data_IF_781022089280
#
_entry.id   IF_781022089280
#
_cell.length_a   1.000
_cell.length_b   1.000
_cell.length_c   1.000
_cell.angle_alpha   90.00
_cell.angle_beta   90.00
_cell.angle_gamma   90.00
#
_symmetry.space_group_name_H-M   'P 1'
#
loop_
_entity.id
_entity.type
_entity.pdbx_description
1 polymer ?
#
# COMPACT_ATOMS: atom_id res chain seq x y z
N UNK A 1 -29.92 -3.13 17.35
CA UNK A 1 -29.34 -1.78 17.66
C UNK A 1 -28.75 -1.28 16.28
N UNK A 2 -28.70 -0.40 15.78
CA UNK A 2 -27.85 0.18 15.12
C UNK A 2 -26.48 0.71 16.28
N UNK A 3 -25.12 0.77 15.22
CA UNK A 3 -24.20 1.38 16.17
C UNK A 3 -24.26 2.77 16.68
N UNK A 4 -24.79 3.83 16.31
CA UNK A 4 -25.48 4.85 16.85
C UNK A 4 -25.73 4.69 18.11
N UNK A 5 -27.08 3.89 18.09
CA UNK A 5 -27.94 3.46 19.22
C UNK A 5 -26.82 2.68 20.36
N UNK A 6 -26.15 1.84 20.22
CA UNK A 6 -24.79 1.38 21.04
C UNK A 6 -24.28 2.52 21.61
N UNK A 7 -23.40 3.49 20.85
CA UNK A 7 -22.72 4.09 21.26
C UNK A 7 -23.85 5.55 21.97
N UNK A 8 -24.53 5.97 21.85
CA UNK A 8 -25.62 6.40 22.60
C UNK A 8 -26.00 5.97 24.09
N UNK A 9 -25.82 4.99 24.05
CA UNK A 9 -26.46 3.97 25.03
C UNK A 9 -25.14 3.88 26.22
N UNK A 10 -24.07 3.43 25.45
CA UNK A 10 -22.59 3.61 26.18
C UNK A 10 -22.41 4.73 26.96
N UNK A 11 -22.35 5.73 25.85
CA UNK A 11 -22.28 7.11 26.18
C UNK A 11 -23.07 7.60 27.58
N UNK A 12 -24.55 7.14 27.51
CA UNK A 12 -24.97 7.43 28.63
C UNK A 12 -25.22 7.14 29.94
N UNK A 13 -24.29 5.73 29.61
CA UNK A 13 -23.95 5.25 31.03
C UNK A 13 -22.56 5.81 31.57
N UNK A 14 -21.73 6.07 30.87
CA UNK A 14 -20.77 7.11 30.95
C UNK A 14 -21.05 7.93 31.85
N UNK A 15 -22.24 9.16 31.31
CA UNK A 15 -22.47 10.72 32.04
C UNK A 15 -23.58 10.18 32.53
N UNK A 16 -24.30 9.39 32.67
CA UNK A 16 -24.90 9.05 34.42
C UNK A 16 -24.04 8.63 35.43
N UNK A 17 -22.91 8.48 35.33
CA UNK A 17 -22.34 8.39 36.52
C UNK A 17 -21.47 9.91 37.55
N UNK A 18 -21.97 9.74 38.89
CA UNK A 18 -22.45 10.81 39.99
C UNK A 18 -21.13 11.97 39.61
N UNK A 19 -19.97 11.27 39.14
CA UNK A 19 -18.64 12.31 39.37
C UNK A 19 -18.26 12.64 38.02
N UNK A 20 -19.15 12.24 36.73
CA UNK A 20 -18.82 12.76 35.94
C UNK A 20 -19.19 14.35 35.34
N UNK A 21 -20.55 14.44 35.82
CA UNK A 21 -20.69 16.67 35.82
C UNK A 21 -19.34 17.24 36.52
N UNK A 22 -19.33 17.26 37.72
CA UNK A 22 -17.66 17.60 37.96
C UNK A 22 -17.18 17.66 38.06
N UNK A 23 -16.52 16.58 37.17
CA UNK A 23 -15.23 16.24 36.15
C UNK A 23 -14.96 17.06 35.07
N UNK A 24 -16.54 16.72 34.37
CA UNK A 24 -16.15 17.14 32.77
C UNK A 24 -16.53 18.79 32.81
N UNK A 25 -16.81 19.31 34.45
CA UNK A 25 -16.79 20.99 34.29
C UNK A 25 -15.45 21.55 34.06
N UNK A 26 -14.66 20.62 35.47
CA UNK A 26 -13.26 21.39 35.84
C UNK A 26 -12.35 20.16 34.63
N UNK A 27 -12.97 19.36 33.95
CA UNK A 27 -11.66 19.53 32.58
C UNK A 27 -11.94 20.14 31.34
N UNK A 28 -13.22 21.06 31.17
CA UNK A 28 -13.56 22.00 30.08
C UNK A 28 -12.91 23.35 30.10
N UNK A 29 -13.02 23.63 31.64
CA UNK A 29 -11.95 24.75 32.25
C UNK A 29 -10.63 24.89 31.57
N UNK A 30 -9.97 23.84 31.69
CA UNK A 30 -8.69 23.99 31.30
C UNK A 30 -8.34 23.16 29.99
N UNK A 31 -9.11 22.97 29.38
CA UNK A 31 -8.77 22.19 28.24
C UNK A 31 -10.02 21.54 27.46
N UNK A 32 -9.97 22.31 26.10
CA UNK A 32 -11.39 22.51 25.23
C UNK A 32 -11.27 20.81 24.16
N UNK A 33 -12.35 19.86 24.48
CA UNK A 33 -12.76 19.01 23.54
C UNK A 33 -12.84 19.77 22.06
N UNK A 34 -12.34 19.75 20.90
CA UNK A 34 -12.60 19.91 19.78
C UNK A 34 -12.14 18.85 18.97
N UNK A 35 -10.95 18.02 19.11
CA UNK A 35 -10.64 16.44 18.22
C UNK A 35 -11.22 15.24 19.04
N UNK A 36 -11.27 14.22 17.85
CA UNK A 36 -10.83 12.31 18.51
C UNK A 36 -9.61 12.29 19.98
N UNK A 37 -8.69 12.90 19.11
CA UNK A 37 -7.01 13.07 20.24
C UNK A 37 -7.80 13.45 21.77
N UNK A 38 -8.54 15.01 21.72
CA UNK A 38 -8.98 15.24 23.04
C UNK A 38 -10.03 14.80 23.52
N UNK A 39 -10.75 13.98 23.05
CA UNK A 39 -11.44 13.39 23.57
C UNK A 39 -11.27 11.95 24.01
N UNK A 40 -10.19 10.91 23.60
CA UNK A 40 -9.33 9.65 24.47
C UNK A 40 -8.90 10.47 25.27
N UNK A 41 -8.15 11.63 25.43
CA UNK A 41 -7.27 12.44 26.63
C UNK A 41 -8.14 12.39 27.77
N UNK A 42 -9.74 12.94 27.18
CA UNK A 42 -10.98 13.37 28.36
C UNK A 42 -10.98 11.81 29.12
N UNK A 43 -11.42 10.53 28.47
CA UNK A 43 -11.33 9.20 28.42
C UNK A 43 -10.17 8.89 29.55
N UNK A 44 -9.46 9.23 29.47
CA UNK A 44 -7.90 8.66 29.67
C UNK A 44 -7.90 9.63 31.73
N UNK A 45 -7.99 11.03 31.37
CA UNK A 45 -8.32 11.38 32.93
C UNK A 45 -9.30 11.17 33.23
N UNK A 46 -10.64 10.92 33.09
CA UNK A 46 -11.66 10.28 33.96
C UNK A 46 -11.88 9.30 34.04
N UNK A 47 -11.02 8.20 33.56
CA UNK A 47 -10.44 7.10 33.89
C UNK A 47 -9.59 6.97 35.33
N UNK A 48 -8.45 7.78 35.01
CA UNK A 48 -7.47 7.90 36.56
C UNK A 48 -8.07 8.64 37.35
N UNK A 49 -8.66 9.32 37.62
CA UNK A 49 -9.92 10.04 38.53
C UNK A 49 -10.69 8.91 38.89
N UNK A 50 -11.41 8.25 38.25
CA UNK A 50 -12.57 7.43 39.06
C UNK A 50 -11.37 5.74 39.62
N UNK A 51 -10.24 5.62 38.89
CA UNK A 51 -9.15 4.94 39.66
C UNK A 51 -9.30 5.57 41.06
N UNK A 52 -8.04 7.02 41.56
CA UNK A 52 -8.33 7.42 42.47
C UNK A 52 -9.16 7.36 43.07
N UNK A 53 -10.64 7.42 42.84
CA UNK A 53 -11.95 6.73 43.69
C UNK A 53 -12.05 5.56 44.32
N UNK A 54 -11.59 4.73 43.80
CA UNK A 54 -11.66 3.23 43.50
C UNK A 54 -13.17 3.02 43.01
N UNK A 55 -13.20 4.07 42.30
CA UNK A 55 -14.73 3.53 41.91
C UNK A 55 -14.40 3.12 40.06
N UNK A 56 -13.67 2.43 39.46
CA UNK A 56 -13.65 2.18 38.08
C UNK A 56 -13.76 0.50 38.61
N UNK A 57 -13.96 0.32 37.54
CA UNK A 57 -14.25 -1.29 37.48
C UNK A 57 -14.14 -2.19 36.07
N UNK A 58 -14.72 -2.97 36.19
CA UNK A 58 -14.51 -3.96 34.72
C UNK A 58 -15.88 -4.01 33.64
N UNK A 59 -16.58 -3.31 33.92
CA UNK A 59 -17.76 -2.99 33.58
C UNK A 59 -17.80 -1.44 32.79
N UNK A 60 -16.93 -0.48 33.48
CA UNK A 60 -16.26 1.00 33.33
C UNK A 60 -15.41 0.60 32.14
N UNK A 61 -14.45 -0.24 32.16
CA UNK A 61 -13.55 -0.37 31.27
C UNK A 61 -14.15 -1.16 30.28
N UNK A 62 -15.57 -2.05 30.18
CA UNK A 62 -15.89 -2.45 29.13
C UNK A 62 -16.76 -1.02 28.07
N UNK A 63 -17.51 -0.36 29.11
CA UNK A 63 -18.44 0.42 28.62
C UNK A 63 -17.34 1.59 27.61
N UNK A 64 -16.27 1.79 28.20
CA UNK A 64 -15.62 2.41 27.31
C UNK A 64 -14.75 2.00 26.00
N UNK A 65 -14.48 0.69 26.43
CA UNK A 65 -14.27 0.16 24.82
C UNK A 65 -15.09 -0.15 23.69
N UNK A 66 -16.43 -0.03 24.48
CA UNK A 66 -17.75 0.02 23.43
C UNK A 66 -18.10 1.31 23.00
N UNK A 67 -17.66 2.50 23.90
CA UNK A 67 -17.88 3.82 23.37
C UNK A 67 -16.60 4.33 22.38
N UNK A 68 -15.49 4.01 22.14
CA UNK A 68 -13.96 3.90 21.37
C UNK A 68 -14.65 3.17 20.03
N UNK A 69 -15.08 1.87 20.43
CA UNK A 69 -15.56 1.21 19.07
C UNK A 69 -16.68 1.54 18.20
N UNK A 70 -17.53 2.33 18.71
CA UNK A 70 -18.85 2.65 17.86
C UNK A 70 -18.88 3.75 17.48
N UNK A 71 -17.80 4.52 18.38
CA UNK A 71 -17.23 6.05 18.05
C UNK A 71 -16.88 5.78 16.87
N UNK A 72 -15.48 5.21 16.49
CA UNK A 72 -14.89 4.81 15.60
C UNK A 72 -15.96 4.18 14.28
N UNK A 73 -16.05 3.40 14.29
CA UNK A 73 -17.18 2.82 13.52
C UNK A 73 -18.20 3.98 12.75
N UNK A 74 -19.03 4.62 13.56
CA UNK A 74 -20.05 5.71 13.16
C UNK A 74 -19.51 6.99 12.40
N UNK A 75 -18.17 7.39 13.39
CA UNK A 75 -16.80 7.95 12.06
C UNK A 75 -16.36 7.59 10.82
N UNK A 76 -16.47 6.47 10.24
CA UNK A 76 -16.05 5.78 9.40
C UNK A 76 -17.11 5.78 8.72
N UNK A 77 -18.68 5.29 9.04
CA UNK A 77 -19.67 4.92 8.16
C UNK A 77 -19.94 6.77 7.74
N UNK A 78 -19.96 7.80 8.44
CA UNK A 78 -20.10 9.11 8.04
C UNK A 78 -18.89 9.95 7.51
N UNK A 79 -17.79 8.87 7.13
CA UNK A 79 -16.67 9.77 6.46
C UNK A 79 -17.15 10.04 4.65
N UNK A 80 -16.88 10.99 4.57
CA UNK A 80 -17.16 11.92 3.00
C UNK A 80 -16.51 10.55 1.53
N UNK A 81 -15.21 9.98 2.52
CA UNK A 81 -14.29 8.75 1.43
C UNK A 81 -13.75 8.47 2.78
N UNK A 82 -14.31 6.57 2.90
CA UNK A 82 -13.44 5.79 3.09
C UNK A 82 -11.93 5.48 2.82
N UNK A 83 -11.28 5.55 2.22
CA UNK A 83 -10.38 5.64 1.20
C UNK A 83 -9.24 6.65 2.30
N UNK A 84 -9.66 7.67 3.57
CA UNK A 84 -8.95 8.25 3.71
C UNK A 84 -9.43 8.01 5.65
N UNK A 85 -10.19 7.23 5.75
CA UNK A 85 -10.40 6.59 7.25
C UNK A 85 -10.03 5.92 7.65
N UNK A 86 -9.63 5.45 8.82
CA UNK A 86 -8.91 4.53 9.84
C UNK A 86 -9.89 4.42 10.15
N UNK A 87 -10.40 2.86 10.65
CA UNK A 87 -11.45 2.50 11.39
C UNK A 87 -10.22 1.52 12.72
N UNK A 88 -9.91 2.43 13.78
CA UNK A 88 -9.31 1.63 14.64
C UNK A 88 -9.81 0.16 15.13
N UNK A 89 -10.90 0.55 15.73
CA UNK A 89 -11.89 -0.80 15.48
C UNK A 89 -11.14 -1.97 15.13
N UNK A 90 -11.49 -2.03 13.52
CA UNK A 90 -11.08 -3.12 12.98
C UNK A 90 -9.51 -3.23 12.61
N UNK A 91 -8.56 -2.27 13.38
CA UNK A 91 -7.09 -2.09 12.72
C UNK A 91 -6.18 -3.55 13.69
N UNK A 92 -6.27 -4.40 13.29
CA UNK A 92 -4.77 -5.80 13.62
C UNK A 92 -3.90 -5.09 14.51
N UNK A 93 -3.21 -5.55 15.54
CA UNK A 93 -2.56 -5.65 16.29
C UNK A 93 -0.76 -5.54 15.29
N UNK A 94 -0.36 -4.50 14.75
CA UNK A 94 0.81 -5.02 13.96
C UNK A 94 2.33 -4.66 15.05
N UNK A 95 2.40 -4.65 16.42
CA UNK A 95 3.16 -3.68 16.85
C UNK A 95 4.51 -4.44 16.86
N UNK A 96 4.28 -6.28 16.85
CA UNK A 96 5.42 -7.31 16.57
C UNK A 96 6.15 -7.16 14.58
N UNK A 97 5.29 -6.55 14.13
CA UNK A 97 6.30 -5.73 12.50
C UNK A 97 7.51 -4.91 13.10
N UNK A 98 7.63 -4.37 14.50
CA UNK A 98 9.06 -4.04 14.42
C UNK A 98 9.86 -4.29 14.89
N UNK A 99 9.38 -6.22 15.29
CA UNK A 99 10.77 -6.82 15.54
C UNK A 99 11.29 -7.79 14.61
N UNK A 100 10.29 -7.99 13.74
CA UNK A 100 10.00 -8.31 12.47
C UNK A 100 11.15 -7.82 11.38
N UNK A 101 10.92 -6.30 11.45
CA UNK A 101 11.83 -5.04 10.87
C UNK A 101 13.27 -5.48 11.22
N UNK A 102 13.58 -5.70 12.54
CA UNK A 102 15.03 -5.91 13.10
C UNK A 102 15.52 -7.36 12.30
N UNK A 103 14.80 -7.92 12.87
CA UNK A 103 15.21 -9.13 12.42
C UNK A 103 15.66 -9.59 10.91
N UNK A 104 14.76 -8.85 10.25
CA UNK A 104 14.43 -9.49 8.88
C UNK A 104 15.93 -8.34 7.99
N UNK A 105 16.24 -7.10 9.11
CA UNK A 105 17.95 -6.07 8.79
C UNK A 105 18.78 -7.27 8.92
N UNK A 106 18.82 -8.35 10.04
CA UNK A 106 19.90 -8.92 10.45
C UNK A 106 20.50 -10.07 9.60
N UNK A 107 19.49 -10.20 8.87
CA UNK A 107 19.86 -11.30 7.22
C UNK A 107 20.19 -10.64 6.08
N UNK A 108 20.55 -9.57 6.12
CA UNK A 108 21.43 -8.82 5.28
C UNK A 108 22.67 -8.91 4.99
N UNK A 109 23.55 -9.15 4.13
CA UNK A 109 24.92 -9.95 4.60
C UNK A 109 25.69 -8.83 4.23
N UNK A 110 25.07 -7.47 3.38
CA UNK A 110 26.05 -6.35 2.93
C UNK A 110 26.47 -6.56 1.62
N UNK A 111 26.29 -7.51 1.07
CA UNK A 111 26.57 -7.50 0.21
C UNK A 111 25.18 -6.80 -1.33
N UNK A 112 25.92 -6.20 -2.09
CA UNK A 112 24.95 -5.53 -3.16
C UNK A 112 25.10 -5.87 -4.71
N UNK A 113 24.03 -6.01 -5.10
CA UNK A 113 23.97 -6.68 -6.62
C UNK A 113 23.19 -5.60 -8.09
N UNK A 114 23.88 -4.61 -8.42
CA UNK A 114 23.27 -4.43 -9.69
C UNK A 114 22.68 -4.93 -10.66
N UNK A 115 21.20 -4.66 -10.98
CA UNK A 115 20.88 -5.84 -11.97
C UNK A 115 20.23 -4.61 -12.80
N UNK A 116 20.76 -4.29 -13.94
CA UNK A 116 20.29 -3.79 -15.16
C UNK A 116 18.95 -3.74 -15.67
N UNK A 117 17.90 -3.39 -15.16
CA UNK A 117 16.38 -2.70 -15.85
C UNK A 117 16.79 -2.60 -17.04
N UNK A 118 16.52 -3.42 -18.62
CA UNK A 118 15.75 -3.31 -19.14
C UNK A 118 14.34 -2.78 -19.54
N UNK A 119 13.95 -2.03 -20.30
CA UNK A 119 12.78 -1.08 -19.20
C UNK A 119 11.63 -1.55 -18.69
N UNK A 120 11.96 -1.97 -17.24
CA UNK A 120 10.68 -2.32 -16.59
C UNK A 120 9.98 -1.74 -16.13
N UNK A 121 8.59 -1.97 -15.78
CA UNK A 121 7.70 -1.17 -16.40
C UNK A 121 7.88 -0.20 -15.23
N UNK A 122 7.61 -0.61 -13.89
CA UNK A 122 7.43 0.05 -12.25
C UNK A 122 8.00 0.21 -11.65
N UNK A 123 9.21 0.22 -11.82
CA UNK A 123 10.35 1.08 -11.01
C UNK A 123 11.66 1.95 -11.37
N UNK A 124 11.61 3.06 -10.92
CA UNK A 124 12.64 4.18 -10.60
C UNK A 124 13.70 4.41 -12.04
N UNK A 125 14.39 5.62 -12.21
CA UNK A 125 14.95 6.07 -13.43
C UNK A 125 16.24 6.18 -12.89
N UNK A 126 16.88 5.10 -12.91
CA UNK A 126 17.95 4.70 -13.00
C UNK A 126 17.89 3.24 -13.81
N UNK A 127 18.57 2.55 -14.41
CA UNK A 127 17.97 1.52 -15.19
C UNK A 127 19.49 0.07 -14.31
N UNK A 128 18.89 0.55 -13.17
CA UNK A 128 19.77 -0.66 -12.30
C UNK A 128 18.73 -0.80 -11.35
N UNK A 129 18.47 -1.78 -10.64
CA UNK A 129 17.99 -2.09 -9.59
C UNK A 129 19.22 -2.52 -8.52
N UNK A 130 19.38 -1.97 -7.37
CA UNK A 130 20.39 -2.14 -6.15
C UNK A 130 19.34 -3.45 -5.21
N UNK A 131 19.89 -4.89 -5.44
CA UNK A 131 19.18 -5.76 -4.71
C UNK A 131 20.52 -5.92 -3.79
N UNK A 132 20.11 -6.46 -2.28
CA UNK A 132 20.63 -6.93 -1.22
C UNK A 132 21.03 -8.15 -0.65
N UNK A 133 22.55 -8.94 -0.54
CA UNK A 133 22.70 -10.05 -0.21
C UNK A 133 21.86 -10.18 0.90
N UNK A 134 21.22 -11.42 1.36
CA UNK A 134 20.42 -12.12 2.03
C UNK A 134 20.81 -13.37 2.79
N UNK A 135 21.00 -13.58 3.70
CA UNK A 135 21.44 -15.25 4.63
C UNK A 135 20.30 -15.66 4.22
N UNK A 136 20.20 -16.80 3.19
CA UNK A 136 18.84 -17.70 3.10
C UNK A 136 18.61 -18.53 4.57
N UNK A 137 19.53 -18.81 5.15
CA UNK A 137 19.31 -19.49 6.07
C UNK A 137 18.66 -19.10 7.67
N UNK A 138 18.83 -17.42 7.55
CA UNK A 138 18.43 -16.61 8.65
C UNK A 138 16.80 -16.44 8.16
N UNK A 139 16.97 -16.40 6.95
CA UNK A 139 15.69 -15.94 6.18
C UNK A 139 14.71 -16.59 6.18
N UNK A 140 14.50 -18.10 6.32
CA UNK A 140 13.87 -19.39 6.84
C UNK A 140 13.65 -19.33 7.74
N UNK A 141 14.50 -18.96 9.15
CA UNK A 141 14.14 -18.79 10.25
C UNK A 141 13.05 -17.90 10.55
N UNK A 142 13.65 -16.76 10.47
CA UNK A 142 12.56 -15.23 10.35
C UNK A 142 11.43 -15.61 9.77
N UNK A 143 11.12 -16.22 8.57
CA UNK A 143 9.98 -15.96 7.95
C UNK A 143 8.77 -17.57 8.63
N UNK A 144 9.75 -18.47 9.41
CA UNK A 144 9.17 -19.88 10.09
C UNK A 144 8.68 -18.97 11.48
N UNK A 145 8.89 -18.29 11.88
CA UNK A 145 8.55 -17.13 12.92
C UNK A 145 7.41 -16.51 13.10
N UNK A 146 6.98 -15.90 12.05
CA UNK A 146 5.51 -14.81 11.00
C UNK A 146 5.08 -15.24 10.60
N UNK A 147 4.93 -16.68 9.72
CA UNK A 147 4.47 -17.16 8.97
C UNK A 147 2.76 -17.56 9.45
N UNK A 148 2.60 -18.01 10.42
CA UNK A 148 1.63 -17.89 10.77
C UNK A 148 0.72 -17.24 10.68
N UNK A 149 0.74 -15.65 11.61
CA UNK A 149 0.43 -14.59 10.53
C UNK A 149 -0.26 -13.98 9.49
N UNK A 150 0.05 -14.76 8.12
CA UNK A 150 0.19 -14.60 6.99
C UNK A 150 -0.22 -13.30 6.56
N UNK A 151 0.53 -12.71 7.35
CA UNK A 151 0.40 -10.59 7.34
C UNK A 151 0.90 -10.50 5.78
N UNK A 152 0.44 -9.54 5.14
CA UNK A 152 0.59 -9.46 3.50
C UNK A 152 1.97 -8.73 3.47
N UNK A 153 2.67 -7.79 4.39
CA UNK A 153 3.93 -7.66 4.44
C UNK A 153 4.69 -8.34 4.32
N UNK A 154 4.75 -9.03 5.50
CA UNK A 154 5.81 -10.16 5.66
C UNK A 154 5.96 -11.16 4.38
N UNK A 155 5.00 -11.61 3.96
CA UNK A 155 4.92 -12.74 2.51
C UNK A 155 5.32 -11.37 1.57
N UNK A 156 5.25 -10.61 1.18
CA UNK A 156 5.62 -9.30 0.30
C UNK A 156 7.67 -9.42 0.47
N UNK A 157 8.18 -8.92 1.77
CA UNK A 157 9.06 -9.13 2.62
C UNK A 157 9.83 -9.91 2.05
N UNK A 158 9.44 -11.33 2.09
CA UNK A 158 10.70 -12.93 2.14
C UNK A 158 10.15 -13.20 0.65
N UNK A 159 8.98 -13.21 0.02
CA UNK A 159 9.00 -13.75 -1.41
C UNK A 159 9.60 -12.44 -2.27
N UNK A 160 9.62 -11.28 -2.18
CA UNK A 160 10.28 -10.58 -3.20
C UNK A 160 11.96 -10.81 -3.22
N UNK A 161 12.56 -10.77 -1.27
CA UNK A 161 13.94 -11.44 -2.20
C UNK A 161 14.57 -12.92 -2.64
N UNK A 162 13.27 -14.09 -2.15
CA UNK A 162 13.36 -15.42 -2.85
C UNK A 162 12.87 -15.51 -4.33
N UNK A 163 12.37 -14.75 -5.21
CA UNK A 163 12.05 -14.54 -6.42
C UNK A 163 12.84 -13.77 -7.13
N UNK A 164 14.10 -12.43 -6.46
CA UNK A 164 14.26 -12.13 -7.12
C UNK A 164 16.10 -12.71 -6.87
N UNK A 165 16.49 -13.56 -6.07
CA UNK A 165 16.90 -14.84 -6.41
C UNK A 165 16.95 -15.53 -7.03
N UNK A 166 15.90 -15.69 -7.82
CA UNK A 166 15.64 -16.82 -8.86
C UNK A 166 15.22 -17.76 -8.29
N UNK A 167 14.90 -17.73 -6.64
CA UNK A 167 14.33 -19.23 -6.29
C UNK A 167 12.76 -19.25 -6.26
N UNK A 168 12.22 -19.19 -7.60
CA UNK A 168 11.01 -19.16 -7.20
C UNK A 168 9.89 -20.19 -7.00
N UNK A 169 10.74 -21.23 -6.35
CA UNK A 169 10.38 -23.00 -6.04
C UNK A 169 9.41 -22.30 -4.46
N UNK A 170 10.36 -21.18 -3.83
CA UNK A 170 10.36 -21.21 -2.57
C UNK A 170 9.29 -19.90 -2.09
N UNK A 171 9.65 -18.77 -3.31
CA UNK A 171 9.00 -17.61 -3.58
C UNK A 171 7.65 -17.18 -3.77
N UNK A 172 7.42 -18.39 -5.02
CA UNK A 172 5.93 -18.36 -5.36
C UNK A 172 4.48 -19.01 -4.23
N UNK A 173 4.86 -19.90 -2.98
CA UNK A 173 3.76 -20.12 -2.30
C UNK A 173 3.80 -19.19 -1.48
N UNK A 174 4.76 -18.38 -0.98
CA UNK A 174 4.70 -17.46 -0.23
C UNK A 174 3.97 -16.15 -0.73
N UNK A 175 4.67 -15.97 -1.64
CA UNK A 175 3.41 -14.86 -2.61
C UNK A 175 2.17 -15.33 -3.01
N UNK A 176 1.70 -16.36 -3.12
CA UNK A 176 0.59 -16.60 -3.03
C UNK A 176 -0.31 -16.94 -1.86
N UNK A 177 0.22 -17.16 -0.85
CA UNK A 177 -0.39 -17.38 0.38
C UNK A 177 -0.83 -15.63 0.68
N UNK A 178 0.30 -14.80 0.63
CA UNK A 178 -0.05 -13.43 0.38
C UNK A 178 -1.17 -13.22 -0.24
N UNK A 179 -1.22 -13.05 -1.80
CA UNK A 179 -2.49 -12.94 -2.77
C UNK A 179 -3.70 -13.19 -2.28
N UNK A 180 -3.83 -15.00 -1.59
CA UNK A 180 -4.98 -15.36 -1.33
C UNK A 180 -5.46 -14.12 -0.30
N UNK A 181 -4.75 -13.43 1.17
CA UNK A 181 -5.23 -13.31 2.34
C UNK A 181 -5.69 -11.55 1.54
N UNK A 182 -5.58 -10.95 -0.27
CA UNK A 182 -5.51 -9.32 0.13
C UNK A 182 -6.63 -9.32 -1.10
N UNK A 183 -6.38 -10.79 -2.22
CA UNK A 183 -7.35 -10.48 -3.48
C UNK A 183 -8.87 -10.54 -3.38
N UNK A 184 -9.53 -10.85 -2.54
CA UNK A 184 -10.83 -10.87 -1.78
C UNK A 184 -11.36 -10.13 -0.35
N UNK A 185 -12.82 -9.40 -1.02
CA UNK A 185 -13.46 -8.71 0.30
C UNK A 185 -14.06 -9.95 1.46
N UNK A 186 -13.72 -10.08 2.31
CA UNK A 186 -12.88 -8.78 3.40
C UNK A 186 -11.73 -8.64 3.38
N UNK A 187 -11.00 -7.40 2.88
CA UNK A 187 -10.21 -7.48 3.45
C UNK A 187 -9.01 -7.22 4.87
N UNK A 188 -9.15 -7.88 5.67
CA UNK A 188 -9.18 -7.63 7.04
C UNK A 188 -7.70 -6.56 7.03
N UNK A 189 -6.70 -6.42 6.56
CA UNK A 189 -5.62 -5.10 6.58
C UNK A 189 -6.15 -3.88 6.12
N UNK A 190 -7.22 -3.94 6.12
CA UNK A 190 -7.53 -2.66 5.43
C UNK A 190 -7.17 -1.13 5.88
N UNK A 191 -6.90 -1.31 7.06
CA UNK A 191 -6.84 -0.40 8.17
C UNK A 191 -5.12 -0.59 8.78
N UNK A 192 -4.59 -1.62 8.31
CA UNK A 192 -3.29 -1.69 8.51
C UNK A 192 -2.32 -1.00 7.36
N UNK A 193 -1.59 0.16 8.16
CA UNK A 193 -1.34 0.87 6.93
C UNK A 193 0.16 -0.03 6.37
N UNK A 194 1.24 -0.97 7.21
CA UNK A 194 1.74 -1.98 6.34
C UNK A 194 0.69 -2.83 5.84
N UNK A 195 -0.10 -3.35 6.51
CA UNK A 195 -0.81 -4.61 5.40
C UNK A 195 -1.25 -3.70 4.06
N UNK A 196 -1.72 -2.87 3.87
CA UNK A 196 -2.18 -1.92 2.74
C UNK A 196 -0.63 -1.93 1.94
N UNK A 197 0.33 -1.58 2.61
CA UNK A 197 1.80 -1.69 1.45
C UNK A 197 2.02 -3.25 1.12
N UNK A 198 1.45 -3.98 2.02
CA UNK A 198 2.56 -5.10 1.52
C UNK A 198 1.30 -5.85 0.73
N UNK A 199 0.08 -5.79 0.49
CA UNK A 199 -0.92 -5.66 -0.49
C UNK A 199 -0.42 -5.54 -1.83
N UNK A 200 0.08 -4.27 -1.53
CA UNK A 200 0.09 -3.16 -2.75
C UNK A 200 1.10 -4.23 -3.39
N UNK A 201 2.19 -4.11 -2.88
CA UNK A 201 3.81 -4.58 -3.56
C UNK A 201 3.30 -6.16 -3.78
N UNK A 202 2.58 -6.96 -3.35
CA UNK A 202 2.08 -8.63 -4.04
C UNK A 202 1.71 -8.01 -4.61
N UNK A 203 0.58 -7.39 -5.34
CA UNK A 203 0.00 -7.48 -6.92
C UNK A 203 0.96 -6.74 -7.60
N UNK A 204 1.44 -6.03 -7.65
CA UNK A 204 2.76 -5.26 -7.83
C UNK A 204 3.21 -6.36 -9.09
N UNK A 205 3.67 -7.03 -7.64
CA UNK A 205 5.13 -8.43 -8.04
C UNK A 205 4.29 -9.46 -8.82
N UNK A 206 3.20 -9.48 -8.46
CA UNK A 206 2.25 -10.79 -9.51
C UNK A 206 2.49 -10.54 -10.49
N UNK A 207 1.83 -9.11 -10.97
CA UNK A 207 1.62 -8.59 -12.12
C UNK A 207 2.81 -8.80 -13.13
N UNK A 208 4.15 -8.27 -12.40
CA UNK A 208 5.74 -8.46 -12.65
C UNK A 208 5.60 -9.73 -13.17
N UNK A 209 5.79 -10.41 -12.44
CA UNK A 209 6.04 -11.61 -12.61
C UNK A 209 5.09 -13.04 -13.85
N UNK A 210 3.81 -12.66 -14.21
CA UNK A 210 2.95 -12.59 -14.86
C UNK A 210 3.43 -12.28 -16.85
N UNK A 211 3.71 -10.66 -16.51
CA UNK A 211 4.09 -9.95 -17.60
C UNK A 211 3.78 -10.50 -18.91
N UNK A 212 3.85 -11.00 -19.82
CA UNK A 212 3.16 -11.57 -21.12
C UNK A 212 2.47 -12.64 -20.86
N UNK A 213 2.60 -13.79 -19.86
CA UNK A 213 1.44 -14.87 -19.86
C UNK A 213 0.19 -14.81 -19.42
N UNK A 214 -0.45 -13.19 -18.90
CA UNK A 214 -1.14 -12.80 -18.90
C UNK A 214 -2.74 -12.90 -19.96
N UNK A 215 -1.33 -12.11 -21.30
CA UNK A 215 -2.03 -12.00 -22.24
C UNK A 215 -1.92 -13.46 -23.22
N UNK A 216 -1.67 -14.75 -23.05
CA UNK A 216 -0.89 -15.59 -23.61
C UNK A 216 -2.17 -16.94 -22.98
N UNK A 217 -2.66 -16.65 -21.72
CA UNK A 217 -3.17 -17.73 -21.22
C UNK A 217 -5.00 -16.95 -21.05
N UNK A 218 -5.11 -16.18 -21.86
CA UNK A 218 -6.33 -15.45 -21.73
C UNK A 218 -6.60 -14.47 -20.29
N UNK A 219 -6.51 -14.21 -19.44
CA UNK A 219 -6.38 -14.36 -18.53
C UNK A 219 -6.66 -12.45 -18.15
N UNK A 220 -6.91 -11.58 -19.01
CA UNK A 220 -7.13 -10.75 -19.46
C UNK A 220 -8.24 -9.64 -18.65
N UNK A 221 -9.54 -10.91 -18.09
CA UNK A 221 -10.42 -9.99 -17.07
C UNK A 221 -9.22 -10.09 -15.62
N UNK A 222 -8.38 -11.07 -15.20
CA UNK A 222 -8.16 -11.23 -13.81
C UNK A 222 -6.72 -10.30 -13.83
N UNK A 223 -6.13 -9.72 -15.02
CA UNK A 223 -4.97 -8.76 -15.16
C UNK A 223 -6.07 -7.55 -15.07
N UNK A 224 -7.37 -7.16 -15.64
CA UNK A 224 -7.96 -5.88 -15.19
C UNK A 224 -8.73 -5.85 -13.83
N UNK A 225 -8.97 -7.01 -12.98
CA UNK A 225 -8.94 -6.82 -11.80
C UNK A 225 -7.88 -6.78 -10.69
N UNK A 226 -6.78 -7.57 -11.14
CA UNK A 226 -5.44 -6.87 -10.51
C UNK A 226 -4.68 -5.32 -10.13
N UNK A 227 -5.26 -5.02 -11.73
CA UNK A 227 -4.68 -3.49 -11.93
C UNK A 227 -6.04 -2.59 -11.11
N UNK A 228 -7.15 -2.47 -11.16
CA UNK A 228 -8.40 -2.24 -10.48
C UNK A 228 -7.55 -2.15 -8.66
N UNK A 229 -7.47 -3.25 -8.32
CA UNK A 229 -6.93 -3.66 -6.89
C UNK A 229 -5.76 -3.13 -6.86
N UNK A 230 -4.51 -3.27 -7.42
CA UNK A 230 -3.36 -2.56 -7.45
C UNK A 230 -3.35 -0.71 -6.85
N UNK A 231 -4.18 -0.28 -8.57
CA UNK A 231 -4.77 1.17 -8.18
C UNK A 231 -5.44 1.80 -7.08
N UNK A 232 -6.35 0.54 -6.34
CA UNK A 232 -6.97 0.99 -4.95
C UNK A 232 -5.81 0.45 -4.31
N UNK A 233 -5.55 -0.16 -3.76
CA UNK A 233 -4.22 -0.12 -2.74
C UNK A 233 -3.04 0.95 -2.61
N UNK A 234 -2.75 1.47 -3.98
CA UNK A 234 -1.86 2.43 -4.02
C UNK A 234 -2.74 3.71 -3.42
N UNK A 235 -4.09 4.34 -3.32
CA UNK A 235 -4.84 5.56 -3.68
C UNK A 235 -4.99 5.30 -1.85
N UNK A 236 -5.11 4.19 -1.29
CA UNK A 236 -5.58 4.15 -0.08
C UNK A 236 -4.70 3.97 0.84
N UNK A 237 -3.04 3.80 0.32
CA UNK A 237 -1.67 4.22 1.44
C UNK A 237 -1.78 5.62 1.30
N UNK A 238 -1.90 6.06 0.13
CA UNK A 238 -1.72 7.61 -0.60
C UNK A 238 -2.50 8.26 0.49
N UNK A 239 -4.07 8.23 0.63
CA UNK A 239 -5.03 8.91 1.06
C UNK A 239 -4.89 8.75 3.09
N UNK A 240 -4.52 7.34 3.22
CA UNK A 240 -4.64 7.09 4.73
C UNK A 240 -2.96 7.37 5.27
N UNK A 241 -1.81 7.97 4.67
CA UNK A 241 -0.55 8.50 5.26
C UNK A 241 -0.49 9.82 5.02
N UNK A 242 -1.38 10.57 4.77
CA UNK A 242 -1.26 12.03 4.05
C UNK A 242 -0.25 12.29 3.98
N UNK A 243 0.68 12.05 2.94
CA UNK A 243 2.13 12.96 2.24
C UNK A 243 3.44 12.34 3.27
N UNK A 244 3.16 11.47 3.82
CA UNK A 244 4.73 10.45 4.27
C UNK A 244 5.89 10.50 3.16
N UNK A 245 6.91 10.29 4.01
CA UNK A 245 7.86 10.31 2.19
C UNK A 245 7.63 8.89 1.73
N UNK A 246 7.09 7.99 2.23
CA UNK A 246 6.71 6.92 1.11
C UNK A 246 5.27 7.06 0.10
N UNK A 247 4.71 7.47 0.32
CA UNK A 247 3.77 8.17 -0.50
C UNK A 247 4.69 8.51 -1.56
N UNK A 248 6.20 9.11 -2.24
CA UNK A 248 6.16 9.79 -3.24
C UNK A 248 6.39 8.36 -3.74
N UNK A 249 6.66 6.98 -3.21
CA UNK A 249 6.68 5.92 -3.97
C UNK A 249 5.18 5.16 -4.46
N UNK A 250 4.44 5.25 -3.47
CA UNK A 250 2.95 4.93 -4.05
C UNK A 250 2.60 6.11 -5.27
N UNK A 251 2.79 7.34 -5.40
CA UNK A 251 2.44 8.39 -6.47
C UNK A 251 3.35 7.89 -7.56
N UNK A 252 5.10 8.31 -7.88
CA UNK A 252 5.43 7.51 -8.43
C UNK A 252 5.06 6.29 -9.64
N UNK A 253 4.88 4.94 -8.80
CA UNK A 253 4.57 3.87 -8.93
C UNK A 253 3.63 4.56 -9.70
N UNK A 254 2.05 4.63 -9.33
CA UNK A 254 0.93 4.52 -9.58
C UNK A 254 0.81 5.52 -10.97
N UNK A 255 1.77 6.69 -10.99
CA UNK A 255 1.63 7.22 -12.17
C UNK A 255 2.16 5.92 -13.27
N UNK A 256 3.51 5.23 -13.20
CA UNK A 256 4.38 4.28 -14.09
C UNK A 256 3.29 3.37 -14.21
N UNK A 257 2.25 2.50 -13.38
CA UNK A 257 0.97 1.45 -13.92
C UNK A 257 0.70 1.94 -14.67
N UNK A 258 0.16 3.13 -14.45
CA UNK A 258 -1.07 4.08 -15.66
C UNK A 258 -0.29 3.80 -16.57
N UNK A 259 1.14 4.53 -16.84
CA UNK A 259 1.53 4.67 -18.34
C UNK A 259 1.81 3.03 -18.73
N UNK A 260 2.53 2.02 -18.00
CA UNK A 260 2.71 0.90 -18.35
C UNK A 260 1.28 0.03 -18.70
N UNK A 261 0.33 0.15 -18.90
CA UNK A 261 -0.92 -0.24 -18.88
C UNK A 261 -2.30 0.67 -19.37
N UNK A 262 -1.34 1.39 -20.41
CA UNK A 262 -2.49 2.64 -20.81
C UNK A 262 -3.36 2.02 -21.62
N UNK A 263 -3.48 1.14 -22.04
CA UNK A 263 -4.87 0.51 -23.00
C UNK A 263 -5.77 -0.20 -21.77
N UNK A 264 -5.44 -0.66 -20.88
CA UNK A 264 -6.27 -1.32 -19.49
C UNK A 264 -6.69 -0.42 -19.12
N UNK A 265 -6.10 1.32 -18.66
CA UNK A 265 -6.37 1.93 -17.64
C UNK A 265 -7.82 3.17 -18.71
N UNK A 266 -7.56 2.95 -19.94
CA UNK A 266 -8.79 3.40 -21.12
C UNK A 266 -10.23 2.98 -20.59
N UNK A 267 -9.96 1.46 -20.45
CA UNK A 267 -10.96 0.59 -20.17
C UNK A 267 -11.45 1.21 -18.74
N UNK A 268 -10.37 1.30 -17.30
CA UNK A 268 -10.73 1.22 -16.05
C UNK A 268 -10.65 2.71 -15.67
N UNK A 269 -10.33 3.52 -16.47
CA UNK A 269 -10.52 5.13 -16.48
C UNK A 269 -12.17 5.63 -17.09
N UNK A 270 -12.39 4.53 -18.22
CA UNK A 270 -13.60 5.08 -18.79
C UNK A 270 -13.32 5.73 -20.02
N UNK A 271 -14.43 5.70 -20.78
CA UNK A 271 -14.44 6.05 -22.37
C UNK A 271 -14.07 7.75 -21.85
N UNK A 272 -13.16 8.44 -23.19
CA UNK A 272 -12.67 9.82 -23.31
C UNK A 272 -11.69 10.24 -22.17
N UNK A 273 -11.30 9.64 -21.34
CA UNK A 273 -10.61 10.04 -20.25
C UNK A 273 -9.06 9.64 -21.13
N UNK A 274 -8.21 10.52 -20.76
CA UNK A 274 -6.80 10.30 -21.32
C UNK A 274 -5.85 9.87 -20.00
N UNK A 275 -5.30 8.71 -19.76
CA UNK A 275 -4.24 8.47 -18.76
C UNK A 275 -2.78 8.86 -18.32
N UNK A 276 -2.57 9.48 -19.52
CA UNK A 276 -1.38 10.45 -19.41
C UNK A 276 -1.97 11.24 -18.25
N UNK A 277 -3.12 11.30 -18.33
CA UNK A 277 -3.17 13.09 -17.28
C UNK A 277 -3.10 12.47 -15.60
N UNK A 278 -3.03 11.43 -15.72
CA UNK A 278 -3.30 10.46 -14.37
C UNK A 278 -1.96 10.65 -14.21
N UNK A 279 -1.01 10.24 -15.38
CA UNK A 279 0.54 9.90 -15.18
C UNK A 279 1.33 11.33 -14.85
N UNK A 280 0.65 12.51 -15.24
CA UNK A 280 1.42 14.12 -15.25
C UNK A 280 0.89 13.99 -13.36
N UNK A 281 -0.41 13.89 -13.30
CA UNK A 281 -0.57 13.81 -11.73
C UNK A 281 -0.13 13.58 -10.81
N UNK A 282 0.46 12.44 -10.86
CA UNK A 282 1.10 11.41 -9.85
C UNK A 282 2.45 11.47 -9.87
N UNK A 283 3.09 12.10 -10.74
CA UNK A 283 4.34 12.24 -10.79
C UNK A 283 5.14 13.87 -9.51
N UNK A 284 4.19 15.23 -10.68
CA UNK A 284 3.79 15.88 -10.10
C UNK A 284 3.52 15.73 -8.29
N UNK A 285 2.28 14.97 -7.95
CA UNK A 285 2.40 15.01 -6.62
C UNK A 285 3.18 13.71 -5.56
N UNK A 286 4.37 13.03 -6.49
CA UNK A 286 5.02 12.70 -5.90
C UNK A 286 6.52 13.54 -5.67
N UNK A 287 6.93 14.90 -6.52
CA UNK A 287 7.68 15.46 -6.12
C UNK A 287 6.85 16.59 -5.43
N UNK A 288 5.91 17.15 -5.28
CA UNK A 288 5.19 17.86 -4.23
C UNK A 288 5.29 17.27 -2.48
N UNK A 289 5.44 16.24 -2.58
CA UNK A 289 5.35 15.19 -1.46
C UNK A 289 7.04 15.65 -1.20
N UNK A 290 8.02 15.20 -2.08
CA UNK A 290 9.36 14.91 -1.99
C UNK A 290 10.15 16.65 -1.38
N UNK A 291 8.94 17.62 -2.05
CA UNK A 291 9.70 18.65 -1.86
C UNK A 291 9.11 19.32 -0.34
N UNK A 292 7.85 19.12 0.07
CA UNK A 292 7.63 19.27 1.63
C UNK A 292 8.06 18.28 2.54
N UNK A 293 9.08 17.04 2.15
CA UNK A 293 10.07 16.57 2.91
C UNK A 293 11.63 16.84 2.53
N UNK A 294 11.88 18.26 2.18
CA UNK A 294 12.96 18.52 1.81
C UNK A 294 13.73 17.65 0.82
N UNK A 295 13.68 17.12 0.38
CA UNK A 295 14.18 16.23 -0.67
C UNK A 295 14.40 16.65 -2.10
N UNK A 296 14.27 17.66 -2.22
CA UNK A 296 14.44 18.12 -3.98
C UNK A 296 15.70 18.47 -4.14
N UNK A 297 16.70 18.54 -3.41
CA UNK A 297 18.21 18.40 -3.36
C UNK A 297 18.96 17.05 -4.37
N UNK A 298 18.23 15.93 -4.43
CA UNK A 298 18.58 14.97 -4.46
C UNK A 298 18.02 15.17 -5.61
N UNK A 299 19.01 14.98 -7.19
CA UNK A 299 18.04 14.98 -8.43
C UNK A 299 16.62 14.31 -8.90
N UNK A 300 16.90 12.93 -8.00
CA UNK A 300 15.93 11.74 -8.55
C UNK A 300 14.43 12.42 -8.29
N UNK A 301 14.29 13.13 -6.63
CA UNK A 301 13.29 13.74 -6.60
C UNK A 301 12.75 14.97 -7.74
N UNK A 302 13.71 15.66 -7.97
CA UNK A 302 13.40 16.92 -9.24
C UNK A 302 12.88 16.09 -10.16
N UNK A 303 13.33 14.86 -10.85
CA UNK A 303 12.82 14.19 -11.74
C UNK A 303 11.58 14.21 -11.78
N UNK A 304 10.76 13.73 -11.05
CA UNK A 304 9.41 13.52 -10.83
C UNK A 304 8.41 15.08 -11.17
N UNK A 305 8.88 16.24 -11.30
CA UNK A 305 8.50 17.36 -11.35
C UNK A 305 8.45 17.61 -13.19
N UNK A 306 9.86 17.14 -13.81
CA UNK A 306 10.35 17.44 -15.32
C UNK A 306 9.20 16.42 -15.95
N UNK A 307 9.46 14.97 -15.51
CA UNK A 307 8.99 13.71 -16.23
C UNK A 307 7.42 14.30 -16.80
N UNK A 308 6.18 14.85 -15.40
CA UNK A 308 4.95 15.40 -15.45
C UNK A 308 5.16 16.57 -16.12
N UNK A 309 6.04 17.74 -16.21
CA UNK A 309 6.04 19.08 -17.47
C UNK A 309 6.20 18.22 -18.89
N UNK A 310 7.42 17.54 -18.87
CA UNK A 310 7.74 17.10 -20.49
C UNK A 310 6.32 15.76 -21.30
N UNK A 311 5.56 15.25 -20.30
CA UNK A 311 4.40 14.76 -20.47
C UNK A 311 3.55 16.05 -21.29
N UNK A 312 3.27 16.86 -20.27
CA UNK A 312 2.70 18.37 -20.68
C UNK A 312 2.81 19.34 -21.70
N UNK A 313 4.25 19.21 -21.75
CA UNK A 313 4.51 20.05 -23.14
C UNK A 313 4.88 19.66 -24.41
N UNK A 314 4.84 17.74 -24.08
CA UNK A 314 5.49 17.29 -25.55
C UNK A 314 4.62 15.88 -25.53
N UNK A 315 3.98 16.16 -24.53
CA UNK A 315 3.09 14.32 -24.67
C UNK A 315 3.95 13.30 -24.38
N UNK A 316 5.40 13.39 -24.57
CA UNK A 316 6.63 12.40 -24.25
C UNK A 316 7.46 13.22 -23.08
N UNK A 317 8.04 11.54 -22.61
CA UNK A 317 9.93 12.40 -22.02
C UNK A 317 10.47 12.94 -23.12
N UNK A 318 10.93 12.78 -24.22
CA UNK A 318 11.29 13.06 -24.98
C UNK A 318 10.71 14.26 -25.84
N UNK A 319 11.77 15.40 -25.69
CA UNK A 319 10.82 16.59 -25.93
C UNK A 319 11.04 16.46 -27.70
N UNK A 320 10.02 16.75 -28.17
CA UNK A 320 9.72 16.69 -29.78
C UNK A 320 8.49 18.32 -30.15
N UNK A 321 8.44 18.62 -31.68
CA UNK A 321 7.03 19.59 -32.05
C UNK A 321 6.20 19.16 -32.03
N UNK A 322 5.33 18.03 -31.67
CA UNK A 322 4.02 17.83 -31.48
C UNK A 322 3.37 18.61 -30.44
N UNK A 323 3.52 19.32 -29.51
CA UNK A 323 2.74 20.47 -28.80
C UNK A 323 2.37 19.61 -27.48
N UNK A 324 2.19 18.40 -27.26
CA UNK A 324 1.82 17.90 -26.27
C UNK A 324 0.52 18.37 -25.53
N UNK A 325 -0.09 17.91 -24.41
CA UNK A 325 -0.98 18.80 -23.93
C UNK A 325 -1.47 20.23 -23.93
N UNK A 326 -0.45 20.62 -24.40
CA UNK A 326 -0.04 22.31 -23.51
C UNK A 326 -1.27 22.72 -25.22
N UNK A 327 -0.85 21.77 -26.40
CA UNK A 327 -0.99 22.08 -27.66
C UNK A 327 -3.00 21.52 -27.89
N UNK A 328 -3.48 20.41 -27.00
CA UNK A 328 -4.43 19.90 -27.18
C UNK A 328 -5.59 20.03 -26.23
N UNK A 329 -4.98 20.64 -24.68
CA UNK A 329 -6.00 20.54 -24.10
C UNK A 329 -5.74 22.38 -23.54
N UNK A 330 -7.47 22.83 -22.99
CA UNK A 330 -7.43 24.10 -23.15
C UNK A 330 -7.22 24.49 -21.53
N UNK A 331 -6.44 23.34 -20.69
CA UNK A 331 -5.91 23.50 -19.17
C UNK A 331 -4.68 23.41 -18.93
N UNK A 332 -4.25 24.74 -18.13
CA UNK A 332 -3.07 24.48 -17.48
C UNK A 332 -2.27 23.30 -17.19
N UNK A 333 -0.89 23.23 -17.13
CA UNK A 333 -0.63 22.16 -16.61
C UNK A 333 -1.29 21.69 -15.20
N UNK A 334 -1.36 22.70 -14.10
CA UNK A 334 -1.54 22.50 -12.67
C UNK A 334 -3.08 22.24 -12.41
N UNK A 335 -3.70 22.68 -13.74
CA UNK A 335 -5.15 22.40 -13.93
C UNK A 335 -5.67 20.67 -13.84
N UNK A 336 -4.72 20.30 -15.35
CA UNK A 336 -4.28 18.68 -15.35
C UNK A 336 -3.85 18.30 -14.07
N UNK A 337 -2.89 18.79 -13.67
CA UNK A 337 -2.59 17.72 -12.38
C UNK A 337 -3.19 17.76 -11.12
N UNK A 338 -4.33 18.68 -11.09
CA UNK A 338 -5.69 18.76 -10.07
C UNK A 338 -7.08 17.89 -10.29
N UNK A 339 -6.93 17.68 -11.94
CA UNK A 339 -7.84 16.64 -12.29
C UNK A 339 -7.61 15.39 -12.15
N UNK A 340 -6.20 14.82 -12.55
CA UNK A 340 -5.66 13.61 -11.88
C UNK A 340 -5.96 13.44 -10.43
N UNK A 341 -5.86 14.18 -9.82
CA UNK A 341 -5.59 14.38 -8.51
C UNK A 341 -7.52 13.94 -8.14
N UNK A 342 -8.18 14.99 -8.13
CA UNK A 342 -9.48 14.66 -8.36
C UNK A 342 -10.11 13.28 -8.48
N UNK A 343 -9.92 12.69 -9.85
CA UNK A 343 -9.91 11.86 -10.72
C UNK A 343 -9.27 10.37 -10.18
N UNK A 344 -8.51 10.58 -9.18
CA UNK A 344 -7.94 9.22 -8.62
C UNK A 344 -8.40 9.16 -7.37
N UNK A 345 -9.34 10.24 -6.83
CA UNK A 345 -10.55 9.85 -5.31
C UNK A 345 -11.24 9.04 -5.53
N UNK A 346 -11.71 10.08 -6.75
CA UNK A 346 -13.22 9.21 -7.55
C UNK A 346 -13.14 8.05 -7.92
N UNK A 347 -12.48 7.34 -9.05
CA UNK A 347 -11.87 6.19 -9.21
C UNK A 347 -11.55 5.13 -8.14
N UNK A 348 -10.90 5.72 -6.92
CA UNK A 348 -10.61 5.10 -5.72
C UNK A 348 -11.84 4.82 -4.95
N UNK A 349 -12.49 5.69 -5.09
CA UNK A 349 -14.26 5.42 -4.29
C UNK A 349 -15.32 4.26 -5.06
N UNK A 350 -15.59 4.46 -6.48
CA UNK A 350 -15.91 3.30 -6.86
C UNK A 350 -15.28 2.07 -6.88
N UNK A 351 -14.11 1.94 -7.05
CA UNK A 351 -13.10 0.84 -7.21
C UNK A 351 -13.46 -0.15 -5.51
N UNK A 352 -13.68 0.75 -4.24
CA UNK A 352 -13.59 0.13 -3.25
C UNK A 352 -15.30 -0.11 -2.80
N UNK A 353 -16.06 0.40 -4.00
CA UNK A 353 -17.92 -0.24 -4.02
C UNK A 353 -17.53 -1.34 -4.86
N UNK A 354 -16.85 -1.14 -5.83
CA UNK A 354 -16.69 -2.53 -6.44
C UNK A 354 -16.18 -3.59 -5.90
N UNK A 355 -15.05 -3.43 -4.95
CA UNK A 355 -14.65 -4.32 -4.03
C UNK A 355 -15.49 -5.12 -2.98
N UNK A 356 -15.89 -4.30 -1.99
CA UNK A 356 -16.79 -4.66 -1.25
C UNK A 356 -18.59 -5.21 -2.08
N UNK A 357 -18.58 -4.98 -3.27
CA UNK A 357 -19.73 -5.76 -3.83
C UNK A 357 -19.09 -6.77 -4.14
N UNK A 358 -17.82 -7.61 -3.97
CA UNK A 358 -17.53 -8.51 -4.54
C UNK A 358 -17.10 -8.82 -5.75
N UNK A 359 -16.98 -7.85 -6.48
CA UNK A 359 -16.74 -7.77 -8.40
C UNK A 359 -15.71 -7.60 -8.53
N UNK A 360 -14.67 -7.32 -7.64
CA UNK A 360 -13.21 -7.30 -7.76
C UNK A 360 -12.29 -8.53 -7.29
N UNK A 361 -13.34 -9.31 -6.31
CA UNK A 361 -12.76 -10.96 -5.73
C UNK A 361 -12.15 -11.97 -6.83
N UNK A 362 -10.55 -12.36 -6.59
CA UNK A 362 -10.10 -13.19 -7.63
C UNK A 362 -10.81 -14.56 -6.79
N UNK A 363 -11.10 -15.41 -7.15
CA UNK A 363 -11.27 -16.93 -6.57
C UNK A 363 -10.03 -17.49 -6.09
N UNK A 364 -10.03 -18.21 -5.17
CA UNK A 364 -9.14 -19.28 -4.48
C UNK A 364 -8.56 -20.46 -6.12
N UNK A 365 -9.66 -21.16 -6.71
CA UNK A 365 -9.02 -21.69 -7.87
C UNK A 365 -8.53 -20.88 -8.90
N UNK A 366 -8.92 -19.54 -9.22
CA UNK A 366 -8.46 -19.03 -10.12
C UNK A 366 -6.76 -18.19 -9.69
N UNK A 367 -6.90 -18.46 -8.00
CA UNK A 367 -5.34 -17.91 -8.41
C UNK A 367 -4.47 -19.28 -8.17
N UNK A 368 -5.07 -20.37 -7.77
CA UNK A 368 -4.38 -21.31 -7.99
C UNK A 368 -3.66 -21.32 -9.27
N UNK A 369 -4.98 -21.63 -10.21
CA UNK A 369 -4.58 -21.54 -11.89
C UNK A 369 -3.41 -20.88 -12.01
N UNK A 370 -3.66 -19.42 -11.58
CA UNK A 370 -2.22 -18.24 -11.79
C UNK A 370 -1.01 -18.80 -11.69
N UNK A 371 -0.94 -19.59 -10.15
CA UNK A 371 0.27 -19.89 -9.77
C UNK A 371 0.76 -21.08 -10.19
N UNK A 372 0.28 -21.80 -10.89
CA UNK A 372 0.18 -22.76 -11.94
C UNK A 372 0.67 -22.93 -13.21
N UNK A 373 0.66 -21.64 -13.72
CA UNK A 373 0.63 -21.36 -14.95
C UNK A 373 2.89 -20.68 -14.82
N UNK A 374 2.26 -19.89 -12.92
CA UNK A 374 3.79 -19.33 -13.16
C UNK A 374 4.78 -19.81 -12.59
N UNK A 375 4.63 -21.32 -12.40
CA UNK A 375 5.72 -22.51 -12.23
C UNK A 375 6.11 -22.70 -13.07
N UNK A 376 5.10 -22.75 -14.38
CA UNK A 376 5.66 -23.59 -15.37
C UNK A 376 6.54 -22.64 -16.33
N UNK A 377 6.41 -21.51 -16.18
CA UNK A 377 7.03 -20.94 -16.89
C UNK A 377 8.02 -20.23 -15.49
N UNK A 378 8.55 -19.57 -14.74
CA UNK A 378 9.48 -19.24 -14.14
C UNK A 378 10.52 -20.70 -13.72
N UNK A 379 11.24 -20.56 -13.42
CA UNK A 379 12.55 -21.77 -13.42
C UNK A 379 13.28 -21.92 -12.40
N UNK A 380 13.89 -22.17 -11.60
CA UNK A 380 14.99 -21.91 -10.18
C UNK A 380 16.15 -22.13 -11.33
N UNK A 381 16.99 -20.84 -10.98
CA UNK A 381 17.95 -20.96 -11.60
C UNK A 381 19.30 -21.20 -10.57
N UNK A 382 18.98 -21.48 -9.34
CA UNK A 382 20.01 -21.76 -8.33
C UNK A 382 21.44 -22.59 -8.81
N UNK A 383 20.70 -23.27 -9.50
CA UNK A 383 21.12 -24.65 -10.19
C UNK A 383 22.40 -24.30 -11.32
N UNK A 384 22.28 -23.01 -12.05
CA UNK A 384 22.93 -22.21 -13.01
C UNK A 384 23.76 -21.63 -12.19
N UNK A 385 23.58 -20.89 -10.98
CA UNK A 385 24.34 -20.03 -10.12
C UNK A 385 25.38 -21.00 -9.37
N UNK A 386 24.76 -21.93 -9.15
CA UNK A 386 25.57 -23.15 -8.46
C UNK A 386 26.73 -23.50 -9.42
N UNK A 387 26.70 -23.88 -10.63
CA UNK A 387 27.59 -24.43 -12.12
C UNK A 387 28.47 -22.96 -12.10
N UNK A 388 27.98 -21.91 -12.21
CA UNK A 388 28.66 -20.65 -12.31
C UNK A 388 29.87 -20.02 -11.59
N UNK A 389 29.94 -20.53 -10.38
CA UNK A 389 29.86 -19.89 -8.75
C UNK A 389 31.40 -21.40 -8.66
N UNK A 390 31.04 -23.03 -9.09
CA UNK A 390 31.87 -23.78 -9.04
C UNK A 390 33.08 -23.51 -10.16
N UNK A 391 33.00 -22.50 -11.78
CA UNK A 391 33.77 -22.79 -12.56
C UNK A 391 34.43 -21.75 -12.30
N UNK A 392 33.89 -20.37 -11.67
CA UNK A 392 34.63 -19.21 -11.09
C UNK A 392 35.84 -20.13 -9.90
N UNK A 393 35.58 -20.82 -9.47
CA UNK A 393 36.51 -21.63 -8.61
C UNK A 393 37.26 -22.32 -9.16
N UNK A 394 36.91 -22.97 -10.25
CA UNK A 394 38.15 -23.54 -11.09
C UNK A 394 39.04 -23.32 -12.16
N UNK A 395 38.73 -21.77 -12.54
CA UNK A 395 39.21 -20.67 -13.01
C UNK A 395 38.98 -19.53 -12.69
N UNK A 396 39.81 -19.02 -11.59
CA UNK A 396 39.54 -18.09 -11.19
C UNK A 396 40.55 -16.68 -11.97
N UNK A 397 40.73 -16.79 -13.17
CA UNK A 397 41.46 -15.80 -14.22
C UNK A 397 40.51 -15.37 -15.58
N UNK A 398 39.66 -16.27 -15.92
CA UNK A 398 38.39 -15.81 -16.97
C UNK A 398 37.84 -14.35 -16.08
N UNK A 399 37.88 -13.19 -16.18
CA UNK A 399 37.83 -11.80 -15.99
C UNK A 399 36.71 -11.69 -17.41
N UNK A 400 35.21 -11.57 -16.90
CA UNK A 400 34.76 -10.86 -18.70
C UNK A 400 35.22 -9.83 -19.54
#
# INVERSE_FOLDING_TARGET
MSNEENLRAALQHFVGLEEHSAFYKNYIEKQAIKTSTDLDEFFGAFKLHLDSLGKWNDELELTLKIIKEQADIVKHQKSQSPLFSINNSRKLNDNWLSEFHIEFKECLTGDQFVEEIKPKRYKTITENLILYGVDGSKLSEVYSKYSDFNHPYVNYSVASVLYNAKNYSDGLPILKSGIKSIASYPNHYWNNQYGVEGATWLIADLLYLLGSCLDENNLRNEKIKLLKLLFLYMSRYICMTQSNIKSIDFYSNRARVVKGNYMEFIEIFGLGVNPDIQYMSDMYLAYHVSSKNNLTAIPSFMQFMWDSLKMYEHGSHIPNSSGGYKEIEDRTWMELVRDGEIRSLILGDKLLKEFENYELNISNSTIENIFDILAKSKKDELDNYIKKSERKLKNPNEID
#
